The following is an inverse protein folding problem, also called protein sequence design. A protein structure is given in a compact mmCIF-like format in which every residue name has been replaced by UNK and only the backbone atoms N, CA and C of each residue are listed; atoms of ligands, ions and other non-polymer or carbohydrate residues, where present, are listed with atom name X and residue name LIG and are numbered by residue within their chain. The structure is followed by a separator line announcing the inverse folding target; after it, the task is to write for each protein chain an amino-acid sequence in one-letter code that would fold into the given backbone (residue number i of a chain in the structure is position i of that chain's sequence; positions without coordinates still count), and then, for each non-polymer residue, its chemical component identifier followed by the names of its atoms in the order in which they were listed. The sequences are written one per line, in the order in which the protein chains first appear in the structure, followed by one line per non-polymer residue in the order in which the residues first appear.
data_IF_829026385568
#
_entry.id   IF_829026385568
#
_cell.length_a   1.000
_cell.length_b   1.000
_cell.length_c   1.000
_cell.angle_alpha   90.00
_cell.angle_beta   90.00
_cell.angle_gamma   90.00
#
_symmetry.space_group_name_H-M   'P 1'
#
loop_
_entity.id
_entity.type
_entity.pdbx_description
1 polymer ?
#
# COMPACT_ATOMS: atom_id res chain seq x y z
N UNK A 1 -5.66 -11.78 -8.54
CA UNK A 1 -6.52 -10.96 -8.09
C UNK A 1 -7.43 -9.87 -8.68
N UNK A 2 -7.52 -10.14 -9.84
CA UNK A 2 -8.40 -9.72 -10.67
C UNK A 2 -9.92 -10.21 -10.59
N UNK A 3 -9.43 -12.41 -10.63
CA UNK A 3 -10.55 -12.62 -10.38
C UNK A 3 -11.43 -12.86 -9.39
N UNK A 4 -10.76 -12.24 -8.00
CA UNK A 4 -11.62 -12.28 -6.62
C UNK A 4 -12.26 -10.76 -6.28
N UNK A 5 -11.59 -10.00 -7.24
CA UNK A 5 -12.22 -8.49 -7.68
C UNK A 5 -13.66 -8.75 -8.54
N UNK A 6 -13.50 -9.16 -9.66
CA UNK A 6 -14.47 -9.72 -10.35
C UNK A 6 -15.88 -10.54 -9.92
N UNK A 7 -15.48 -11.55 -8.54
CA UNK A 7 -16.46 -12.18 -7.59
C UNK A 7 -17.00 -11.72 -6.96
N UNK A 8 -16.42 -10.26 -6.15
CA UNK A 8 -16.47 -9.73 -5.17
C UNK A 8 -17.84 -8.40 -6.25
N UNK A 9 -17.60 -7.89 -7.09
CA UNK A 9 -18.06 -7.10 -7.81
C UNK A 9 -19.80 -7.59 -8.22
N UNK A 10 -19.53 -8.97 -8.55
CA UNK A 10 -20.25 -9.75 -9.02
C UNK A 10 -21.60 -10.14 -7.86
N UNK A 11 -21.01 -10.71 -6.67
CA UNK A 11 -21.61 -11.00 -5.35
C UNK A 11 -22.51 -9.44 -4.51
N UNK A 12 -21.60 -8.23 -4.88
CA UNK A 12 -22.43 -7.09 -4.50
C UNK A 12 -23.85 -6.67 -5.43
N UNK A 13 -23.69 -6.55 -6.88
CA UNK A 13 -24.32 -6.55 -7.52
C UNK A 13 -25.51 -7.20 -7.12
N UNK A 14 -25.38 -8.82 -6.98
CA UNK A 14 -26.93 -9.64 -6.49
C UNK A 14 -27.35 -9.15 -5.46
N UNK A 15 -26.77 -8.39 -4.61
CA UNK A 15 -27.22 -8.35 -2.80
C UNK A 15 -28.21 -6.98 -3.16
N UNK A 16 -28.01 -6.04 -4.25
CA UNK A 16 -28.59 -4.93 -4.62
C UNK A 16 -28.23 -3.62 -3.85
N UNK A 17 -26.84 -4.12 -3.33
CA UNK A 17 -26.26 -2.90 -2.62
C UNK A 17 -25.43 -2.45 -3.70
N UNK A 18 -25.93 -1.66 -4.74
CA UNK A 18 -24.87 -1.05 -6.08
C UNK A 18 -24.25 -0.01 -5.53
N UNK A 19 -22.96 0.07 -4.80
CA UNK A 19 -22.29 0.93 -4.70
C UNK A 19 -21.18 1.36 -5.68
N UNK A 20 -21.69 2.50 -6.46
CA UNK A 20 -21.16 3.22 -7.98
C UNK A 20 -20.00 3.38 -7.99
N UNK A 21 -19.32 3.70 -6.45
CA UNK A 21 -18.29 4.55 -5.60
C UNK A 21 -16.89 3.56 -5.75
N UNK A 22 -17.61 2.08 -5.40
CA UNK A 22 -16.10 1.15 -5.17
C UNK A 22 -15.32 0.41 -6.46
N UNK A 23 -14.08 1.91 -6.52
CA UNK A 23 -13.50 1.28 -7.54
C UNK A 23 -12.78 0.15 -6.80
N UNK A 24 -12.76 -0.71 -8.30
CA UNK A 24 -11.93 -2.23 -8.33
C UNK A 24 -10.50 -2.28 -9.32
N UNK A 25 -10.65 -1.17 -9.68
CA UNK A 25 -9.46 -1.09 -10.74
C UNK A 25 -8.07 -0.88 -10.36
N UNK A 26 -7.60 -1.74 -10.77
CA UNK A 26 -5.67 -2.58 -10.24
C UNK A 26 -4.62 -1.45 -10.93
N UNK A 27 -3.89 -0.39 -10.61
CA UNK A 27 -2.94 0.07 -11.37
C UNK A 27 -1.79 -1.07 -11.53
N UNK A 28 -1.28 -1.98 -12.05
CA UNK A 28 -0.59 -2.31 -12.29
C UNK A 28 0.89 -1.69 -12.25
N UNK A 29 0.96 -0.65 -13.13
CA UNK A 29 2.19 0.11 -13.19
C UNK A 29 2.72 0.96 -11.72
N UNK A 30 1.92 0.61 -10.71
CA UNK A 30 1.82 1.55 -9.33
C UNK A 30 2.64 0.08 -8.51
N UNK A 31 2.53 -1.16 -9.12
CA UNK A 31 3.16 -2.43 -8.69
C UNK A 31 4.60 -2.84 -8.68
N UNK A 32 4.86 -2.30 -10.12
CA UNK A 32 6.26 -2.39 -10.47
C UNK A 32 7.02 -1.52 -9.55
N UNK A 33 6.55 0.04 -9.52
CA UNK A 33 7.08 1.31 -8.51
C UNK A 33 7.03 0.89 -7.14
N UNK A 34 6.10 0.07 -6.49
CA UNK A 34 6.04 -0.50 -5.13
C UNK A 34 7.24 -1.12 -5.10
N UNK A 35 7.51 -2.04 -6.15
CA UNK A 35 8.86 -2.98 -5.48
C UNK A 35 10.18 -2.21 -6.01
N UNK A 36 9.55 -1.52 -7.15
CA UNK A 36 11.70 -0.87 -7.16
C UNK A 36 11.72 0.27 -6.05
N UNK A 37 10.65 0.67 -5.37
CA UNK A 37 10.74 1.21 -3.97
C UNK A 37 11.11 0.60 -2.87
N UNK A 38 10.59 -0.56 -2.69
CA UNK A 38 10.73 -1.57 -1.32
C UNK A 38 12.63 -2.33 -1.46
N UNK A 39 12.82 -2.33 -2.90
CA UNK A 39 14.65 -2.60 -3.40
C UNK A 39 15.44 -1.48 -2.67
N UNK A 40 15.05 -0.41 -2.84
CA UNK A 40 16.32 0.62 -2.31
C UNK A 40 16.12 1.82 -3.24
N UNK A 41 15.54 1.83 -4.26
CA UNK A 41 15.77 2.58 -6.17
C UNK A 41 15.45 3.88 -5.10
N UNK A 42 16.10 5.16 -5.83
CA UNK A 42 15.41 6.17 -5.62
C UNK A 42 14.52 6.79 -6.49
N UNK A 43 13.11 7.71 -5.81
CA UNK A 43 11.94 8.16 -5.52
C UNK A 43 11.81 8.33 -7.45
N UNK A 44 12.92 9.32 -7.39
CA UNK A 44 12.90 9.64 -9.10
C UNK A 44 13.03 8.79 -9.95
N UNK A 45 13.91 8.07 -9.84
CA UNK A 45 14.16 6.53 -11.04
C UNK A 45 12.22 5.80 -10.67
N UNK A 46 11.61 5.80 -9.38
CA UNK A 46 10.37 5.07 -9.17
C UNK A 46 9.27 6.07 -10.10
N UNK A 47 9.23 7.21 -9.65
CA UNK A 47 8.35 8.04 -10.70
C UNK A 47 8.75 8.33 -11.95
N UNK A 48 9.67 7.89 -12.85
CA UNK A 48 10.03 7.58 -13.93
C UNK A 48 9.49 6.38 -14.60
N UNK A 49 9.20 5.37 -13.50
CA UNK A 49 9.34 3.87 -14.45
C UNK A 49 7.03 3.96 -13.93
N UNK A 50 6.94 4.85 -13.31
CA UNK A 50 5.09 4.84 -13.17
C UNK A 50 4.55 5.84 -13.74
N UNK A 51 5.32 6.54 -14.35
CA UNK A 51 4.51 7.84 -14.63
C UNK A 51 4.00 8.74 -13.69
N UNK A 52 4.08 8.45 -12.40
CA UNK A 52 3.46 9.28 -11.51
C UNK A 52 4.20 10.37 -10.37
N UNK A 53 3.23 11.33 -10.16
CA UNK A 53 4.01 12.08 -9.47
C UNK A 53 4.66 11.97 -8.17
N UNK A 54 5.90 11.91 -7.98
CA UNK A 54 6.73 11.62 -6.31
C UNK A 54 5.69 11.78 -4.91
N UNK A 55 5.17 12.98 -5.05
CA UNK A 55 4.42 13.69 -3.93
C UNK A 55 2.62 12.33 -3.61
N UNK A 56 2.50 11.72 -4.83
CA UNK A 56 1.40 10.90 -5.45
C UNK A 56 2.24 9.80 -4.45
N UNK A 57 3.14 9.04 -5.19
CA UNK A 57 3.78 8.16 -4.59
C UNK A 57 4.35 7.83 -3.31
N UNK A 58 4.65 9.20 -2.74
CA UNK A 58 5.05 8.74 -1.32
C UNK A 58 3.91 8.95 -0.16
N UNK A 59 2.45 9.43 -0.91
CA UNK A 59 1.49 9.10 0.14
C UNK A 59 0.76 7.84 -0.38
N UNK A 60 1.04 7.16 -1.44
CA UNK A 60 0.68 5.73 -1.77
C UNK A 60 1.42 4.79 -0.88
N UNK A 61 2.42 4.88 -0.80
CA UNK A 61 4.02 4.29 -0.33
C UNK A 61 3.09 4.56 1.02
N UNK A 62 2.92 5.39 1.68
CA UNK A 62 2.53 5.75 3.80
C UNK A 62 1.44 4.95 3.43
N UNK A 63 0.12 4.91 3.04
CA UNK A 63 -0.86 4.75 3.16
C UNK A 63 -0.41 2.82 2.67
N UNK A 64 -0.08 2.35 2.01
CA UNK A 64 0.54 0.80 2.05
C UNK A 64 1.04 0.27 2.97
N UNK A 65 1.74 1.47 4.02
CA UNK A 65 2.49 0.77 5.00
C UNK A 65 1.42 0.94 6.46
N UNK A 66 0.49 1.71 6.79
CA UNK A 66 -0.49 1.48 7.23
C UNK A 66 -1.42 0.51 6.99
N UNK A 67 -1.61 -0.18 5.65
CA UNK A 67 -2.43 -1.11 5.24
C UNK A 67 -1.65 -2.40 5.56
N UNK A 68 -0.21 -2.99 5.28
CA UNK A 68 0.72 -3.52 5.96
C UNK A 68 1.05 -4.19 7.13
N UNK A 69 0.65 -2.82 8.13
CA UNK A 69 0.76 -2.87 9.40
C UNK A 69 -0.93 -3.52 10.04
N UNK A 70 -1.95 -3.05 9.48
CA UNK A 70 -3.33 -3.86 9.60
C UNK A 70 -3.38 -5.14 9.92
N UNK A 71 -3.22 -5.64 8.52
CA UNK A 71 -2.88 -6.68 7.93
C UNK A 71 -1.84 -8.08 8.94
N UNK A 72 -0.57 -7.28 9.19
CA UNK A 72 -0.07 -7.90 10.70
C UNK A 72 -0.52 -7.42 11.67
N UNK A 73 -1.34 -7.44 12.18
CA UNK A 73 -2.29 -7.59 13.41
C UNK A 73 -3.12 -8.34 13.02
N UNK A 74 -3.92 -8.63 11.71
CA UNK A 74 -4.25 -9.46 11.40
C UNK A 74 -4.09 -10.66 11.73
N UNK A 75 -3.04 -10.67 10.85
CA UNK A 75 -2.21 -12.15 10.96
C UNK A 75 -1.87 -12.42 12.21
N UNK A 76 -1.84 -12.22 13.24
CA UNK A 76 -1.09 -12.39 14.67
C UNK A 76 -2.38 -12.74 15.01
N UNK A 77 -3.29 -12.13 14.67
CA UNK A 77 -4.89 -12.50 15.78
C UNK A 77 -5.29 -13.85 14.95
N UNK A 78 -5.40 -14.03 13.70
CA UNK A 78 -5.48 -15.25 13.28
C UNK A 78 -4.43 -16.76 13.82
N UNK A 79 -2.81 -16.21 13.75
CA UNK A 79 -1.92 -17.35 14.39
C UNK A 79 -1.30 -17.30 12.98
N UNK A 80 -1.63 -16.59 11.92
CA UNK A 80 -0.33 -16.78 11.01
C UNK A 80 1.11 -16.17 11.10
N UNK A 81 1.92 -16.82 11.46
CA UNK A 81 2.98 -16.37 12.16
C UNK A 81 3.88 -15.75 10.66
N UNK A 82 3.92 -16.89 9.83
CA UNK A 82 4.78 -16.85 8.74
C UNK A 82 4.18 -15.49 7.63
N UNK A 83 3.05 -15.17 7.98
CA UNK A 83 2.20 -13.86 6.99
C UNK A 83 2.66 -12.64 7.60
N UNK A 84 2.57 -12.91 9.12
CA UNK A 84 3.14 -11.25 9.95
C UNK A 84 4.59 -11.45 9.75
N UNK A 85 4.96 -12.01 9.80
CA UNK A 85 6.51 -11.50 9.73
C UNK A 85 6.91 -11.34 7.99
N UNK A 86 6.40 -11.72 6.71
CA UNK A 86 5.63 -11.09 5.46
C UNK A 86 5.32 -9.71 5.87
N UNK A 87 4.24 -9.31 6.31
CA UNK A 87 3.72 -8.36 6.48
C UNK A 87 4.84 -7.06 7.41
N UNK A 88 5.18 -7.69 8.29
CA UNK A 88 6.58 -6.60 8.56
C UNK A 88 7.59 -6.38 8.15
N UNK A 89 7.81 -7.52 7.46
CA UNK A 89 9.55 -7.29 6.72
C UNK A 89 9.09 -6.29 5.28
N UNK A 90 7.71 -6.23 4.78
CA UNK A 90 7.26 -5.87 3.77
C UNK A 90 7.32 -4.14 4.46
N UNK A 91 6.61 -3.90 5.25
CA UNK A 91 6.39 -2.26 6.03
C UNK A 91 7.58 -1.64 6.73
N UNK A 92 8.36 -2.43 6.93
CA UNK A 92 10.01 -2.00 6.93
C UNK A 92 10.48 -1.29 5.60
N UNK A 93 10.48 -1.96 4.59
CA UNK A 93 11.17 -2.45 3.37
C UNK A 93 10.41 -0.45 2.81
N UNK A 94 9.28 -0.38 3.03
CA UNK A 94 8.22 0.25 2.27
C UNK A 94 8.97 1.92 3.11
N UNK A 95 9.10 1.67 4.30
CA UNK A 95 8.68 2.92 5.56
C UNK A 95 10.20 3.39 5.46
N UNK A 96 11.20 3.91 4.57
CA UNK A 96 12.65 4.67 4.16
C UNK A 96 12.35 6.22 3.67
N UNK A 97 13.15 6.66 4.28
CA UNK A 97 14.17 7.58 3.43
C UNK A 97 13.11 9.28 3.81
N UNK A 98 12.33 10.03 2.85
CA UNK A 98 11.67 10.80 2.81
C UNK A 98 10.17 10.20 3.23
N UNK A 99 9.55 9.13 3.30
CA UNK A 99 8.72 9.20 4.07
C UNK A 99 8.88 8.94 6.00
N UNK A 100 10.00 8.71 5.91
CA UNK A 100 10.71 8.73 7.21
C UNK A 100 10.94 10.33 8.29
N UNK A 101 10.45 11.12 7.36
CA UNK A 101 10.50 12.86 7.52
C UNK A 101 9.62 13.33 8.70
N UNK A 102 9.76 13.80 9.71
CA UNK A 102 8.60 14.35 10.43
C UNK A 102 8.03 15.78 9.76
N UNK A 103 6.59 15.82 10.19
CA UNK A 103 6.01 17.07 9.44
C UNK A 103 6.96 18.00 10.06
N UNK A 104 7.21 19.35 9.45
CA UNK A 104 7.43 20.74 9.60
C UNK A 104 7.15 21.25 10.89
N UNK A 105 5.70 20.79 11.28
CA UNK A 105 4.84 21.52 11.64
C UNK A 105 4.65 20.51 13.13
N UNK A 106 5.30 19.28 13.51
CA UNK A 106 5.48 18.79 14.92
C UNK A 106 7.12 18.80 14.80
N UNK A 107 7.82 19.59 15.39
CA UNK A 107 8.85 20.62 15.87
C UNK A 107 9.01 19.35 17.36
N UNK A 108 9.93 18.94 17.38
CA UNK A 108 10.21 17.73 18.49
C UNK A 108 11.02 18.95 19.49
N UNK A 109 9.85 19.54 20.02
CA UNK A 109 10.07 20.60 21.00
C UNK A 109 9.01 19.87 22.37
N UNK A 110 9.52 18.62 22.59
CA UNK A 110 9.35 17.89 23.99
C UNK A 110 10.51 17.31 24.89
#
# INVERSE_FOLDING_TARGET
MLDLASELRFSSAWIGVHNGDIDFDVNPGLVEATYAWARGEALSVVAGKSGADEGHLLRAFKRLGEVLQQARKACHLLGYQALEKLMLDAHVAINRGALTTSSLYISDDM
#
